data_IF_539105551250
#
_entry.id   IF_539105551250
#
_cell.length_a   1.000
_cell.length_b   1.000
_cell.length_c   1.000
_cell.angle_alpha   90.00
_cell.angle_beta   90.00
_cell.angle_gamma   90.00
#
_symmetry.space_group_name_H-M   'P 1'
#
loop_
_entity.id
_entity.type
_entity.pdbx_description
1 polymer ?
#
# COMPACT_ATOMS: atom_id res chain seq x y z
N UNK A 1 38.82 54.48 8.21
CA UNK A 1 37.13 54.41 7.37
C UNK A 1 37.72 53.94 6.48
N UNK A 2 36.53 52.41 5.70
CA UNK A 2 35.75 52.35 5.90
C UNK A 2 35.17 50.81 5.40
N UNK A 3 34.95 50.04 6.38
CA UNK A 3 34.16 48.72 6.00
C UNK A 3 33.69 47.77 4.52
N UNK A 4 34.33 47.40 4.12
CA UNK A 4 33.01 46.15 3.55
C UNK A 4 33.15 44.98 3.85
N UNK A 5 31.87 44.61 4.46
CA UNK A 5 31.65 43.37 4.61
C UNK A 5 31.57 42.15 3.93
N UNK A 6 31.84 40.83 4.58
CA UNK A 6 32.05 39.28 4.19
C UNK A 6 30.73 39.14 3.77
N UNK A 7 30.46 38.06 2.54
CA UNK A 7 29.31 37.73 2.50
C UNK A 7 29.23 36.25 1.66
N UNK A 8 29.55 35.05 2.45
CA UNK A 8 29.46 33.95 1.95
C UNK A 8 27.76 33.38 1.92
N UNK A 9 27.87 33.20 0.78
CA UNK A 9 26.26 32.66 0.44
C UNK A 9 26.32 31.61 0.35
N UNK A 10 25.61 30.86 1.75
CA UNK A 10 24.95 29.24 2.12
C UNK A 10 23.53 29.30 1.46
N UNK A 11 23.77 29.05 -0.08
CA UNK A 11 22.39 28.39 -0.52
C UNK A 11 22.30 27.01 -0.09
N UNK A 12 21.54 26.71 1.00
CA UNK A 12 20.44 26.12 1.12
C UNK A 12 18.82 26.02 0.35
N UNK A 13 19.09 25.69 -0.49
CA UNK A 13 17.95 25.26 -1.84
C UNK A 13 16.86 24.40 -0.78
N UNK A 14 16.02 25.57 0.35
CA UNK A 14 14.90 24.69 0.35
C UNK A 14 13.66 24.03 -0.51
N UNK A 15 13.47 22.66 0.45
CA UNK A 15 12.50 21.86 -0.08
C UNK A 15 11.43 22.57 -0.43
N UNK A 16 10.67 22.65 -1.92
CA UNK A 16 9.38 24.03 -1.62
C UNK A 16 8.38 22.51 -0.83
N UNK A 17 7.70 23.70 0.26
CA UNK A 17 6.56 23.13 1.21
C UNK A 17 5.85 22.37 0.55
N UNK A 18 5.13 22.64 -0.73
CA UNK A 18 4.19 22.43 -1.73
C UNK A 18 4.18 20.65 -2.39
N UNK A 19 5.54 20.48 -2.77
CA UNK A 19 6.19 19.06 -2.74
C UNK A 19 5.59 18.13 -1.54
N UNK A 20 6.23 18.47 -0.03
CA UNK A 20 5.68 17.72 0.95
C UNK A 20 4.32 17.43 1.17
N UNK A 21 3.36 18.33 0.90
CA UNK A 21 1.78 18.13 1.12
C UNK A 21 1.31 16.90 -0.28
N UNK A 22 2.03 17.17 -1.09
CA UNK A 22 1.35 16.39 -2.23
C UNK A 22 1.81 14.97 -1.89
N UNK A 23 3.12 14.43 -1.51
CA UNK A 23 3.55 13.44 -1.53
C UNK A 23 2.87 12.69 0.00
N UNK A 24 2.30 13.52 0.98
CA UNK A 24 1.73 13.05 2.29
C UNK A 24 0.20 12.55 1.86
N UNK A 25 -0.63 13.72 1.24
CA UNK A 25 -1.86 13.34 0.55
C UNK A 25 -1.89 11.82 -0.45
N UNK A 26 -0.56 12.35 -1.59
CA UNK A 26 -0.82 10.84 -2.21
C UNK A 26 -0.42 9.30 -1.24
N UNK A 27 0.50 9.28 -0.01
CA UNK A 27 0.78 8.27 1.17
C UNK A 27 -0.30 8.43 1.36
N UNK A 28 -1.21 9.14 2.24
CA UNK A 28 -2.75 8.74 2.77
C UNK A 28 -3.64 8.11 2.07
N UNK A 29 -4.14 8.56 0.96
CA UNK A 29 -4.92 8.11 -0.01
C UNK A 29 -3.99 6.82 -0.21
N UNK A 30 -3.12 6.27 -0.37
CA UNK A 30 -2.36 4.76 -0.55
C UNK A 30 -2.86 4.11 0.53
N UNK A 31 -2.31 4.89 1.48
CA UNK A 31 -2.86 3.75 2.80
C UNK A 31 -4.11 3.60 3.15
N UNK A 32 -5.63 4.36 3.22
CA UNK A 32 -6.46 4.44 3.18
C UNK A 32 -6.89 3.06 2.04
N UNK A 33 -6.59 3.35 0.97
CA UNK A 33 -7.14 2.35 0.06
C UNK A 33 -6.83 0.87 0.61
N UNK A 34 -5.17 0.66 0.98
CA UNK A 34 -4.92 -0.63 1.35
C UNK A 34 -5.86 -1.07 2.91
N UNK A 35 -5.98 -0.52 3.28
CA UNK A 35 -6.28 -0.56 4.73
C UNK A 35 -8.10 -1.22 4.04
N UNK A 36 -8.75 -0.26 3.33
CA UNK A 36 -10.11 -0.48 3.15
C UNK A 36 -10.29 -2.01 2.29
N UNK A 37 -9.04 -2.23 0.99
CA UNK A 37 -8.70 -3.23 0.29
C UNK A 37 -8.46 -4.86 1.40
N UNK A 38 -7.75 -4.52 2.44
CA UNK A 38 -7.00 -5.35 3.37
C UNK A 38 -8.66 -5.71 4.28
N UNK A 39 -9.31 -4.82 4.71
CA UNK A 39 -10.85 -4.95 5.01
C UNK A 39 -11.76 -5.77 4.52
N UNK A 40 -12.03 -5.32 3.32
CA UNK A 40 -12.73 -5.92 2.56
C UNK A 40 -12.04 -7.06 2.14
N UNK A 41 -11.01 -7.65 1.84
CA UNK A 41 -10.70 -9.38 1.61
C UNK A 41 -11.06 -9.84 3.23
N UNK A 42 -10.22 -9.70 4.12
CA UNK A 42 -10.83 -10.18 5.60
C UNK A 42 -12.10 -10.42 5.82
N UNK A 43 -12.77 -9.17 5.69
CA UNK A 43 -14.41 -9.78 6.22
C UNK A 43 -15.31 -10.46 4.80
N UNK A 44 -14.52 -10.74 3.62
CA UNK A 44 -14.81 -11.53 2.58
C UNK A 44 -14.43 -12.96 2.91
N UNK A 45 -13.29 -13.40 3.39
CA UNK A 45 -13.07 -14.54 3.58
C UNK A 45 -13.45 -15.16 5.00
N UNK A 46 -13.75 -13.74 5.81
CA UNK A 46 -14.27 -14.48 7.60
C UNK A 46 -15.04 -15.12 7.53
N UNK A 47 -16.02 -15.11 6.22
CA UNK A 47 -17.70 -15.90 6.08
C UNK A 47 -17.38 -17.86 6.20
N UNK A 48 -15.93 -18.08 5.55
CA UNK A 48 -15.49 -18.65 5.28
C UNK A 48 -14.13 -20.03 6.66
N UNK A 49 -14.26 -18.98 7.35
CA UNK A 49 -13.53 -19.08 8.48
C UNK A 49 -12.40 -18.38 9.10
N UNK A 50 -11.26 -18.77 9.96
CA UNK A 50 -10.73 -18.02 10.78
C UNK A 50 -9.54 -17.83 9.98
N UNK A 51 -8.86 -16.29 9.70
CA UNK A 51 -8.52 -15.98 8.71
C UNK A 51 -6.76 -15.93 9.70
N UNK A 52 -5.58 -16.77 9.36
CA UNK A 52 -4.57 -16.63 9.90
C UNK A 52 -3.00 -15.97 9.56
N UNK A 53 -3.27 -15.54 7.81
CA UNK A 53 -2.58 -14.77 7.33
C UNK A 53 -2.89 -14.19 5.94
N UNK A 54 -3.03 -13.05 6.07
CA UNK A 54 -3.24 -12.32 4.60
C UNK A 54 -1.81 -11.77 3.90
N UNK A 55 -1.28 -12.07 3.05
CA UNK A 55 -0.37 -11.30 2.23
C UNK A 55 -0.70 -10.69 0.82
N UNK A 56 0.03 -9.53 0.26
CA UNK A 56 -0.04 -9.55 -1.13
C UNK A 56 1.57 -9.46 -1.86
N UNK A 57 0.92 -9.81 -3.14
CA UNK A 57 2.17 -9.86 -4.01
C UNK A 57 2.67 -8.02 -4.26
N UNK A 58 3.83 -8.32 -5.09
CA UNK A 58 4.35 -6.74 -4.94
C UNK A 58 3.31 -6.44 -6.23
N UNK A 59 3.30 -5.22 -5.97
CA UNK A 59 2.30 -4.87 -7.06
C UNK A 59 3.20 -4.34 -8.25
N UNK A 60 2.27 -4.45 -9.42
CA UNK A 60 2.81 -4.35 -10.96
C UNK A 60 2.96 -2.94 -10.97
N UNK A 61 3.49 -1.87 -11.70
CA UNK A 61 3.69 -0.66 -11.38
C UNK A 61 2.38 -0.29 -12.89
N UNK A 62 2.11 -1.24 -13.38
CA UNK A 62 0.99 -1.21 -14.80
C UNK A 62 -0.45 -1.68 -14.24
N UNK A 63 -0.69 -2.61 -13.50
CA UNK A 63 -1.78 -3.01 -12.78
C UNK A 63 -2.55 -2.22 -11.79
N UNK A 64 -3.81 -2.20 -11.79
CA UNK A 64 -4.79 -1.41 -11.45
C UNK A 64 -5.54 -2.54 -10.40
N UNK A 65 -4.90 -3.72 -10.60
CA UNK A 65 -5.51 -5.45 -10.26
C UNK A 65 -4.11 -5.30 -8.45
N UNK A 66 -4.54 -5.80 -7.71
CA UNK A 66 -3.87 -6.33 -6.22
C UNK A 66 -4.42 -7.70 -6.16
N UNK A 67 -3.15 -8.69 -6.36
CA UNK A 67 -2.76 -10.07 -6.43
C UNK A 67 -2.04 -10.69 -5.16
N UNK A 68 -2.57 -11.51 -4.83
CA UNK A 68 -1.96 -12.16 -2.97
C UNK A 68 -2.74 -13.20 -2.54
N UNK A 69 -2.29 -14.07 -1.73
CA UNK A 69 -3.06 -14.97 -0.71
C UNK A 69 -3.05 -14.97 0.65
N UNK A 70 -3.94 -15.85 0.85
CA UNK A 70 -3.95 -15.70 2.53
C UNK A 70 -3.88 -17.04 2.96
N UNK A 71 -3.55 -17.51 4.20
CA UNK A 71 -3.98 -18.98 4.82
C UNK A 71 -5.17 -19.09 5.94
N UNK A 72 -6.00 -19.82 5.79
CA UNK A 72 -7.05 -19.93 6.91
C UNK A 72 -6.37 -20.92 7.94
N UNK A 73 -6.56 -20.38 8.97
CA UNK A 73 -6.39 -21.38 10.33
C UNK A 73 -6.35 -22.61 10.44
N UNK A 74 -7.46 -23.22 9.60
CA UNK A 74 -7.54 -24.80 9.24
C UNK A 74 -6.48 -25.40 8.47
N UNK A 75 -5.31 -24.31 7.61
CA UNK A 75 -4.58 -24.77 7.04
C UNK A 75 -4.72 -24.50 5.54
N UNK A 76 -6.16 -24.37 4.65
CA UNK A 76 -6.43 -23.96 3.61
C UNK A 76 -5.93 -22.60 3.17
N UNK A 77 -5.90 -22.43 2.07
CA UNK A 77 -4.61 -21.58 0.97
C UNK A 77 -5.79 -21.18 0.26
N UNK A 78 -5.90 -19.90 -0.03
CA UNK A 78 -6.32 -18.95 -1.38
C UNK A 78 -5.50 -18.22 -1.90
N UNK A 79 -5.78 -18.07 -3.38
CA UNK A 79 -4.77 -16.82 -4.10
C UNK A 79 -6.41 -15.99 -4.05
N UNK A 80 -6.08 -14.48 -4.23
CA UNK A 80 -7.24 -13.76 -5.10
C UNK A 80 -6.31 -12.73 -5.82
N UNK A 81 -7.39 -12.17 -6.70
CA UNK A 81 -7.30 -11.20 -7.30
C UNK A 81 -8.18 -9.66 -6.78
N UNK A 82 -7.88 -8.88 -6.42
CA UNK A 82 -8.72 -7.43 -5.91
C UNK A 82 -8.86 -6.14 -7.05
N UNK A 83 -9.82 -6.05 -7.74
CA UNK A 83 -9.93 -5.17 -8.64
C UNK A 83 -11.53 -4.28 -8.57
N UNK A 84 -10.96 -3.39 -7.97
CA UNK A 84 -12.16 -2.20 -7.57
C UNK A 84 -13.32 -2.82 -6.74
N UNK A 85 -13.38 -3.55 -5.58
CA UNK A 85 -13.93 -3.94 -4.76
C UNK A 85 -14.39 -5.42 -5.12
N UNK A 86 -14.05 -5.71 -6.46
CA UNK A 86 -14.08 -7.19 -6.68
C UNK A 86 -12.98 -8.07 -6.61
N UNK A 87 -13.38 -9.25 -5.69
CA UNK A 87 -12.51 -10.56 -4.99
C UNK A 87 -12.61 -11.69 -6.24
N UNK A 88 -11.76 -11.90 -6.67
CA UNK A 88 -12.19 -13.05 -7.49
C UNK A 88 -10.73 -14.12 -6.88
N UNK A 89 -11.35 -15.17 -6.60
CA UNK A 89 -10.29 -15.90 -5.70
C UNK A 89 -10.75 -17.92 -6.23
N UNK A 90 -9.54 -18.45 -5.70
CA UNK A 90 -9.14 -19.96 -5.71
C UNK A 90 -8.69 -20.44 -4.39
N UNK A 91 -9.12 -21.66 -4.17
CA UNK A 91 -8.52 -22.46 -3.34
C UNK A 91 -7.51 -23.57 -3.85
N UNK A 92 -6.54 -23.13 -3.22
CA UNK A 92 -4.72 -23.85 -3.81
C UNK A 92 -5.07 -25.31 -3.34
N UNK A 93 -4.46 -26.28 -3.76
CA UNK A 93 -4.66 -27.44 -3.89
C UNK A 93 -3.18 -28.31 -3.90
N UNK A 94 -2.99 -28.25 -2.61
CA UNK A 94 -1.57 -28.80 -2.54
C UNK A 94 -1.56 -30.61 -2.70
N UNK A 95 -0.76 -30.38 -3.61
CA UNK A 95 -1.25 -32.26 -4.24
C UNK A 95 0.31 -32.84 -3.26
#
# INVERSE_FOLDING_TARGET
>A
MNKKTKMTWTGLIGIPTAAVLALLLKEKYQDYQQEKMTADIRQFFSQKGDIELVYFDVPQPQSKERNGGLVMSDGRQYSFTYQKGAIIYQEEKND
#
